data_IF_868138867373
#
_entry.id   IF_868138867373
#
_cell.length_a   1.000
_cell.length_b   1.000
_cell.length_c   1.000
_cell.angle_alpha   90.00
_cell.angle_beta   90.00
_cell.angle_gamma   90.00
#
_symmetry.space_group_name_H-M   'P 1'
#
loop_
_entity.id
_entity.type
_entity.pdbx_description
1 polymer ?
#
# COMPACT_ATOMS: atom_id res chain seq x y z
N UNK A 1 -54.49 -53.66 12.19
CA UNK A 1 -53.35 -53.74 13.19
C UNK A 1 -52.25 -53.86 13.11
N UNK A 2 -51.40 -52.17 13.11
CA UNK A 2 -50.12 -52.59 12.49
C UNK A 2 -49.05 -51.72 13.68
N UNK A 3 -48.87 -52.45 14.86
CA UNK A 3 -48.27 -51.16 15.63
C UNK A 3 -46.73 -50.72 14.97
N UNK A 4 -46.77 -49.65 14.54
CA UNK A 4 -45.81 -48.80 14.11
C UNK A 4 -44.09 -49.13 14.94
N UNK A 5 -43.31 -49.70 14.14
CA UNK A 5 -41.66 -49.27 14.82
C UNK A 5 -41.49 -47.76 14.92
N UNK A 6 -40.75 -47.63 15.99
CA UNK A 6 -39.81 -46.69 17.06
C UNK A 6 -38.52 -46.79 16.75
N UNK A 7 -38.02 -45.86 16.01
CA UNK A 7 -36.53 -45.64 15.68
C UNK A 7 -35.82 -45.14 16.71
N UNK A 8 -35.26 -45.31 17.86
CA UNK A 8 -34.45 -44.17 18.48
C UNK A 8 -33.16 -44.29 17.91
N UNK A 9 -32.88 -43.31 17.76
CA UNK A 9 -31.60 -42.77 17.66
C UNK A 9 -30.44 -42.29 18.26
N UNK A 10 -30.09 -43.12 18.91
CA UNK A 10 -29.12 -42.54 19.95
C UNK A 10 -27.76 -41.53 19.57
N UNK A 11 -28.06 -40.31 20.03
CA UNK A 11 -26.97 -39.40 19.43
C UNK A 11 -25.90 -40.08 20.40
N UNK A 12 -24.66 -40.28 19.91
CA UNK A 12 -23.43 -40.36 20.95
C UNK A 12 -22.61 -38.92 20.55
N UNK A 13 -22.93 -38.11 21.48
CA UNK A 13 -21.75 -36.81 21.85
C UNK A 13 -20.16 -37.25 21.84
N UNK A 14 -19.29 -36.84 20.85
CA UNK A 14 -18.07 -37.02 20.80
C UNK A 14 -17.64 -35.65 21.18
N UNK A 15 -17.37 -35.04 22.00
CA UNK A 15 -16.92 -33.97 23.01
C UNK A 15 -15.26 -34.28 22.61
N UNK A 16 -14.69 -34.44 22.16
CA UNK A 16 -13.08 -34.25 22.13
C UNK A 16 -12.81 -33.33 21.45
N UNK A 17 -12.13 -32.42 22.54
CA UNK A 17 -11.14 -31.46 22.51
C UNK A 17 -9.53 -31.65 22.71
N UNK A 18 -9.10 -32.26 21.92
CA UNK A 18 -7.39 -32.58 22.34
C UNK A 18 -6.94 -30.99 22.37
N UNK A 19 -6.61 -30.55 23.41
CA UNK A 19 -5.81 -29.10 23.89
C UNK A 19 -4.89 -29.39 24.19
N UNK A 20 -3.50 -28.98 23.58
CA UNK A 20 -2.71 -29.39 23.42
C UNK A 20 -1.80 -28.87 25.10
N UNK A 21 -0.66 -29.48 25.80
CA UNK A 21 -0.46 -28.90 26.94
C UNK A 21 -0.08 -27.48 27.24
N UNK A 22 -0.76 -26.82 28.15
CA UNK A 22 -0.14 -25.63 28.10
C UNK A 22 0.56 -25.11 29.24
N UNK A 23 1.67 -23.74 29.28
CA UNK A 23 2.66 -23.84 30.30
C UNK A 23 1.99 -23.61 31.17
N UNK A 24 2.61 -22.96 32.43
CA UNK A 24 2.35 -22.51 33.81
C UNK A 24 2.15 -21.14 33.58
N UNK A 25 1.98 -21.08 32.91
CA UNK A 25 1.03 -19.31 32.38
C UNK A 25 0.03 -19.37 31.62
N UNK A 26 -0.41 -20.24 31.19
CA UNK A 26 -1.38 -20.64 30.34
C UNK A 26 -1.67 -20.26 28.48
N UNK A 27 0.08 -20.15 27.99
CA UNK A 27 0.03 -20.26 27.14
C UNK A 27 0.45 -21.12 25.90
N UNK A 28 0.59 -21.47 24.79
CA UNK A 28 1.06 -22.49 23.94
C UNK A 28 2.46 -22.89 24.04
N UNK A 29 2.69 -23.61 23.79
CA UNK A 29 4.36 -23.81 24.03
C UNK A 29 5.11 -23.54 22.44
N UNK A 30 5.58 -22.94 22.23
CA UNK A 30 6.46 -22.26 20.83
C UNK A 30 7.64 -23.26 21.05
N UNK A 31 8.11 -24.26 20.10
CA UNK A 31 8.90 -25.21 19.93
C UNK A 31 10.20 -24.39 18.73
N UNK A 32 10.99 -23.42 19.80
CA UNK A 32 11.87 -22.74 18.58
C UNK A 32 13.15 -24.22 18.51
N UNK A 33 13.21 -23.92 17.07
CA UNK A 33 14.52 -25.39 16.06
C UNK A 33 15.35 -24.69 16.45
N UNK A 34 16.78 -25.09 17.69
CA UNK A 34 18.07 -25.26 17.92
C UNK A 34 18.54 -25.97 16.83
N UNK A 35 18.85 -25.36 15.38
CA UNK A 35 19.72 -25.75 14.38
C UNK A 35 20.43 -24.48 13.21
N UNK A 36 20.84 -23.90 14.01
CA UNK A 36 21.84 -22.98 12.73
C UNK A 36 23.04 -23.91 12.09
N UNK A 37 22.62 -24.49 11.36
CA UNK A 37 23.51 -25.13 10.14
C UNK A 37 24.42 -23.89 9.47
N UNK A 38 25.62 -23.54 9.97
CA UNK A 38 26.54 -22.67 9.22
C UNK A 38 27.17 -23.01 7.54
N UNK A 39 26.80 -22.34 7.01
CA UNK A 39 26.87 -22.70 6.04
C UNK A 39 28.48 -22.10 5.24
N UNK A 40 29.43 -22.68 5.22
CA UNK A 40 31.18 -22.61 4.63
C UNK A 40 30.86 -21.26 3.54
N UNK A 41 31.65 -20.50 4.11
CA UNK A 41 31.61 -19.02 3.14
C UNK A 41 33.01 -19.97 1.67
N UNK A 42 32.97 -20.31 1.00
CA UNK A 42 33.86 -20.36 -0.02
C UNK A 42 34.40 -19.18 -0.47
N UNK A 43 35.81 -19.39 0.37
CA UNK A 43 36.78 -18.36 -0.04
C UNK A 43 37.08 -18.28 -1.53
N UNK A 44 36.87 -17.78 -2.67
CA UNK A 44 37.58 -17.46 -4.03
C UNK A 44 38.19 -16.15 -3.92
N UNK A 45 40.06 -16.58 -4.10
CA UNK A 45 41.13 -16.03 -3.87
C UNK A 45 41.01 -15.38 -5.15
N UNK A 46 40.82 -13.96 -5.35
CA UNK A 46 41.10 -13.46 -7.06
C UNK A 46 42.53 -12.28 -6.59
N UNK A 47 43.40 -13.49 -7.46
CA UNK A 47 44.68 -12.95 -7.83
C UNK A 47 44.70 -11.73 -8.49
N UNK A 48 45.74 -10.74 -7.89
CA UNK A 48 45.79 -9.74 -8.87
C UNK A 48 47.09 -9.28 -9.84
N UNK A 49 46.57 -9.85 -11.08
CA UNK A 49 48.04 -9.58 -11.81
C UNK A 49 48.16 -7.80 -12.09
N UNK A 50 49.16 -7.94 -11.79
CA UNK A 50 50.11 -6.68 -12.14
C UNK A 50 50.07 -6.51 -13.93
N UNK A 51 49.82 -5.72 -14.53
CA UNK A 51 50.27 -5.44 -15.81
C UNK A 51 50.43 -4.06 -16.03
N UNK A 52 51.80 -3.27 -15.80
CA UNK A 52 52.21 -1.84 -16.11
C UNK A 52 52.24 -1.31 -17.37
N UNK A 53 51.62 -0.29 -17.76
CA UNK A 53 51.45 0.52 -19.02
C UNK A 53 51.70 1.78 -18.76
N UNK A 54 52.71 1.85 -19.89
CA UNK A 54 53.18 3.39 -19.65
C UNK A 54 52.45 3.99 -20.23
N UNK A 55 52.00 5.32 -19.79
CA UNK A 55 51.41 6.50 -20.91
C UNK A 55 51.37 7.75 -20.14
N UNK A 56 52.99 8.19 -21.00
CA UNK A 56 52.97 9.59 -20.67
C UNK A 56 51.96 10.37 -21.73
N UNK A 57 51.47 11.41 -20.95
CA UNK A 57 49.96 12.71 -21.29
C UNK A 57 51.40 13.58 -20.65
N UNK A 58 51.25 14.91 -21.26
CA UNK A 58 51.69 16.15 -20.83
C UNK A 58 50.50 17.10 -20.13
N UNK A 59 50.61 17.90 -19.00
CA UNK A 59 50.18 19.31 -18.60
C UNK A 59 49.82 20.48 -19.35
N UNK A 60 49.38 20.54 -20.15
CA UNK A 60 48.74 21.73 -20.21
C UNK A 60 47.92 22.35 -19.89
N UNK A 61 47.57 23.73 -18.81
CA UNK A 61 46.90 24.19 -18.23
C UNK A 61 46.79 25.67 -19.40
N UNK A 62 45.60 25.55 -19.92
CA UNK A 62 45.33 27.34 -20.88
C UNK A 62 44.47 28.14 -19.91
N UNK A 63 44.95 29.19 -19.50
CA UNK A 63 43.92 30.01 -18.95
C UNK A 63 43.26 31.01 -20.05
N UNK A 64 41.83 30.81 -19.60
CA UNK A 64 41.01 31.73 -20.31
C UNK A 64 41.13 32.60 -19.23
N UNK A 65 41.18 33.41 -18.83
CA UNK A 65 40.81 35.09 -18.20
C UNK A 65 39.68 35.68 -19.25
N UNK A 66 38.05 35.16 -19.61
CA UNK A 66 37.22 36.49 -19.75
C UNK A 66 36.81 37.21 -18.68
N UNK A 67 36.72 37.76 -18.25
CA UNK A 67 35.98 38.66 -17.56
C UNK A 67 34.34 39.66 -18.44
N UNK A 68 33.39 39.15 -17.87
CA UNK A 68 32.42 40.50 -18.19
C UNK A 68 31.15 39.52 -18.93
N UNK A 69 30.07 39.16 -18.79
CA UNK A 69 29.14 39.56 -18.75
C UNK A 69 28.07 39.43 -17.45
N UNK A 70 27.39 40.71 -17.18
CA UNK A 70 26.30 41.16 -16.27
C UNK A 70 24.96 40.13 -17.07
N UNK A 71 24.50 38.96 -16.14
CA UNK A 71 22.91 38.53 -16.23
C UNK A 71 22.62 37.77 -15.28
N UNK A 72 22.09 38.72 -14.45
CA UNK A 72 21.20 38.46 -13.45
C UNK A 72 19.83 37.85 -14.09
N UNK A 73 20.25 36.31 -14.57
CA UNK A 73 18.87 35.86 -14.79
C UNK A 73 18.27 35.12 -13.21
N UNK A 74 17.51 35.95 -13.37
CA UNK A 74 15.92 35.72 -12.35
C UNK A 74 16.20 33.89 -12.58
N UNK A 75 16.60 33.37 -12.91
CA UNK A 75 16.42 31.34 -12.63
C UNK A 75 15.29 31.22 -11.50
N UNK A 76 14.16 31.51 -12.18
CA UNK A 76 12.47 30.93 -11.63
C UNK A 76 13.20 29.39 -12.14
N UNK A 77 13.46 29.21 -10.76
CA UNK A 77 13.37 27.55 -10.49
C UNK A 77 12.16 27.08 -10.53
N UNK A 78 11.57 26.62 -11.96
CA UNK A 78 10.68 25.95 -12.46
C UNK A 78 11.15 24.57 -11.41
N UNK A 79 10.53 24.72 -10.81
CA UNK A 79 10.28 23.07 -9.85
C UNK A 79 9.79 22.11 -10.93
N UNK A 80 10.56 21.22 -10.99
CA UNK A 80 10.25 19.89 -11.65
C UNK A 80 8.15 19.44 -11.67
N UNK A 81 8.14 19.52 -12.61
CA UNK A 81 6.39 19.22 -12.67
C UNK A 81 6.87 17.79 -12.75
N UNK A 82 6.20 17.20 -12.09
CA UNK A 82 5.94 15.71 -11.47
C UNK A 82 5.03 15.20 -12.60
N UNK A 83 5.49 14.02 -13.24
CA UNK A 83 4.19 13.71 -14.21
C UNK A 83 3.33 12.86 -13.98
N UNK A 84 2.16 12.95 -14.29
CA UNK A 84 1.06 12.47 -13.64
C UNK A 84 1.33 11.12 -13.55
N UNK A 85 0.88 10.52 -12.89
CA UNK A 85 1.00 8.91 -12.89
C UNK A 85 -0.64 8.32 -12.35
N UNK A 86 -0.44 7.05 -13.29
CA UNK A 86 -1.85 6.38 -13.43
C UNK A 86 -1.67 5.21 -12.83
N UNK A 87 -2.38 4.95 -11.60
CA UNK A 87 -2.24 3.21 -11.20
C UNK A 87 -4.02 2.58 -12.07
N UNK A 88 -3.60 1.65 -12.22
CA UNK A 88 -4.92 0.41 -12.12
C UNK A 88 -5.82 0.11 -10.96
N UNK A 89 -6.83 0.40 -11.33
CA UNK A 89 -7.75 0.00 -10.19
C UNK A 89 -8.46 -1.99 -10.60
N UNK A 90 -7.95 -2.78 -9.58
CA UNK A 90 -8.17 -4.22 -10.45
C UNK A 90 -9.46 -4.36 -8.70
N UNK A 91 -10.36 -5.80 -9.53
CA UNK A 91 -10.90 -6.27 -8.77
C UNK A 91 -10.62 -7.53 -8.04
N UNK A 92 -11.06 -8.14 -7.31
CA UNK A 92 -10.93 -9.74 -6.81
C UNK A 92 -10.69 -10.27 -7.55
N UNK A 93 -10.87 -10.57 -8.63
CA UNK A 93 -9.97 -11.36 -9.68
C UNK A 93 -9.12 -10.98 -10.48
N UNK A 94 -8.38 -9.87 -9.97
CA UNK A 94 -7.27 -9.75 -10.85
C UNK A 94 -7.50 -8.81 -11.61
N UNK A 95 -9.15 -8.29 -12.24
CA UNK A 95 -9.53 -8.09 -13.72
C UNK A 95 -9.23 -6.30 -13.31
N UNK A 96 -8.25 -5.29 -14.10
CA UNK A 96 -8.66 -3.84 -13.99
C UNK A 96 -9.94 -4.04 -14.58
N UNK A 97 -10.33 -2.82 -13.67
CA UNK A 97 -11.92 -2.22 -13.60
C UNK A 97 -12.05 -0.65 -13.58
N UNK A 98 -10.81 -0.08 -14.05
CA UNK A 98 -11.15 0.96 -14.25
C UNK A 98 -9.35 1.88 -13.59
N UNK A 99 -9.43 2.89 -13.15
CA UNK A 99 -7.91 3.61 -12.79
C UNK A 99 -7.93 4.76 -12.22
N UNK A 100 -6.74 5.08 -11.06
CA UNK A 100 -6.24 6.31 -10.39
C UNK A 100 -5.77 7.34 -11.08
N UNK A 101 -5.91 8.45 -11.51
CA UNK A 101 -4.36 9.49 -12.04
C UNK A 101 -4.33 10.12 -10.83
N UNK A 102 -3.13 10.15 -10.64
CA UNK A 102 -2.54 11.12 -9.51
C UNK A 102 -1.67 12.12 -10.09
N UNK A 103 -1.72 13.16 -9.38
CA UNK A 103 -1.29 14.55 -9.53
C UNK A 103 -1.30 15.44 -7.98
N UNK A 104 -0.04 15.73 -8.19
CA UNK A 104 0.49 16.67 -6.71
C UNK A 104 0.56 18.09 -7.80
N UNK A 105 0.28 19.21 -6.35
CA UNK A 105 0.52 20.49 -6.61
C UNK A 105 0.93 20.77 -4.87
N UNK A 106 0.77 21.75 -4.73
CA UNK A 106 1.01 23.10 -3.50
C UNK A 106 0.11 23.09 -2.47
N UNK A 107 -1.26 22.00 -2.70
CA UNK A 107 -2.23 22.26 -1.69
C UNK A 107 -2.07 20.23 -1.24
N UNK A 108 -1.68 19.13 -2.01
CA UNK A 108 -1.10 17.85 -1.89
C UNK A 108 -1.62 17.17 -3.13
N UNK A 109 -1.77 15.93 -2.96
CA UNK A 109 -1.96 14.92 -3.42
C UNK A 109 -3.59 14.79 -4.03
N UNK A 110 -3.83 14.92 -5.50
CA UNK A 110 -5.46 14.95 -5.76
C UNK A 110 -5.39 13.49 -6.95
N UNK A 111 -5.86 12.67 -6.61
CA UNK A 111 -6.33 11.16 -6.85
C UNK A 111 -7.88 11.49 -7.59
N UNK A 112 -7.85 11.37 -8.91
CA UNK A 112 -8.92 10.89 -9.82
C UNK A 112 -8.87 9.17 -9.86
N UNK A 113 -10.29 8.83 -9.55
CA UNK A 113 -10.79 7.69 -9.48
C UNK A 113 -11.68 7.52 -10.57
N UNK A 114 -11.75 6.53 -11.66
CA UNK A 114 -12.54 6.28 -12.15
C UNK A 114 -12.37 4.28 -11.69
N UNK A 115 -13.96 4.15 -12.06
CA UNK A 115 -14.45 2.72 -11.98
C UNK A 115 -15.78 2.13 -12.89
N UNK A 116 -15.66 0.94 -13.12
CA UNK A 116 -17.07 0.08 -13.82
C UNK A 116 -16.85 -1.00 -13.05
N UNK A 117 -18.33 -1.41 -13.03
CA UNK A 117 -18.33 -2.86 -12.73
C UNK A 117 -18.51 -3.16 -10.79
N UNK A 118 -18.28 -1.77 -10.51
CA UNK A 118 -18.88 -2.10 -8.85
C UNK A 118 -19.87 -2.43 -8.75
N UNK A 119 -20.60 -2.70 -7.66
CA UNK A 119 -22.08 -2.89 -7.17
C UNK A 119 -22.69 -1.47 -6.88
N UNK A 120 -24.24 -1.32 -7.18
CA UNK A 120 -24.19 0.20 -7.21
C UNK A 120 -24.35 0.19 -5.81
N UNK A 121 -24.35 1.82 -4.89
CA UNK A 121 -24.28 2.10 -3.48
C UNK A 121 -23.16 2.71 -3.26
N UNK A 122 -23.30 3.48 -1.72
CA UNK A 122 -21.82 4.08 -1.73
C UNK A 122 -20.90 3.29 -1.21
N UNK A 123 -19.90 3.08 -1.71
CA UNK A 123 -18.53 2.28 -1.32
C UNK A 123 -16.83 3.13 -0.04
N UNK A 124 -16.84 2.60 0.74
CA UNK A 124 -15.82 3.23 1.97
C UNK A 124 -14.97 3.37 0.98
N UNK A 125 -13.71 4.26 0.74
CA UNK A 125 -12.65 4.20 0.16
C UNK A 125 -11.60 4.74 1.38
N UNK A 126 -10.09 4.13 1.00
CA UNK A 126 -9.48 4.25 2.39
C UNK A 126 -7.86 4.53 1.44
N UNK A 127 -7.00 5.03 1.93
CA UNK A 127 -5.41 4.33 2.00
C UNK A 127 -5.27 3.65 2.54
N UNK A 128 -4.29 2.72 2.00
CA UNK A 128 -3.95 1.68 2.97
C UNK A 128 -2.19 1.81 3.11
N UNK A 129 -1.77 1.58 4.32
CA UNK A 129 -0.86 1.26 4.20
C UNK A 129 0.74 0.69 3.01
N UNK A 130 0.47 -0.42 2.21
CA UNK A 130 0.86 -0.87 1.74
C UNK A 130 0.58 -0.80 0.67
N UNK A 131 1.64 -0.65 -0.53
CA UNK A 131 1.30 -0.56 -1.88
C UNK A 131 1.26 -1.96 -2.56
N UNK A 132 0.70 -2.98 -2.26
CA UNK A 132 0.31 -4.61 -2.41
C UNK A 132 -1.66 -4.28 -2.71
N UNK A 133 -1.83 -5.12 -3.59
CA UNK A 133 -2.92 -5.73 -3.75
C UNK A 133 -3.07 -7.26 -4.32
N UNK A 134 -2.66 -7.89 -3.53
CA UNK A 134 -2.86 -9.61 -3.64
C UNK A 134 -4.52 -10.07 -3.80
N UNK A 135 -4.73 -11.02 -4.66
CA UNK A 135 -6.13 -11.01 -4.62
C UNK A 135 -5.97 -12.26 -4.01
N UNK A 136 -7.72 -12.80 -3.51
CA UNK A 136 -8.92 -11.40 -4.01
C UNK A 136 -9.39 -10.45 -2.87
N UNK A 137 -8.50 -10.90 -1.45
CA UNK A 137 -9.06 -9.94 -0.66
C UNK A 137 -8.17 -9.12 -0.11
N UNK A 138 -7.55 -8.36 -0.80
CA UNK A 138 -6.59 -7.26 -0.47
C UNK A 138 -6.12 -7.32 0.62
N UNK A 139 -5.56 -8.24 1.83
CA UNK A 139 -5.11 -8.04 2.61
C UNK A 139 -3.91 -7.72 3.13
N UNK A 140 -3.10 -7.72 2.11
CA UNK A 140 -1.92 -7.20 1.70
C UNK A 140 -1.36 -5.81 1.74
N UNK A 141 -2.49 -5.38 1.75
CA UNK A 141 -2.31 -3.84 2.11
C UNK A 141 -2.08 -3.47 3.14
N UNK A 142 -2.65 -4.39 4.02
CA UNK A 142 -1.98 -3.86 5.79
C UNK A 142 -3.52 -2.71 5.73
N UNK A 143 -3.07 -2.39 7.28
CA UNK A 143 -3.88 -1.63 7.86
C UNK A 143 -4.36 -0.30 7.16
N UNK A 144 -5.28 0.85 7.90
CA UNK A 144 -4.97 2.44 7.02
C UNK A 144 -4.16 2.99 7.17
N UNK A 145 -3.63 4.28 6.06
CA UNK A 145 -2.71 4.61 6.62
C UNK A 145 -2.81 5.44 7.04
N UNK A 146 -2.20 5.95 8.26
CA UNK A 146 -2.42 6.57 9.54
C UNK A 146 -0.67 6.89 10.47
N UNK A 147 -0.62 7.85 9.87
CA UNK A 147 1.06 8.58 9.93
C UNK A 147 0.39 8.90 11.34
N UNK A 148 -0.68 9.57 11.17
CA UNK A 148 -0.95 10.56 12.74
C UNK A 148 -1.19 9.45 14.14
N UNK A 149 -1.57 8.31 13.70
CA UNK A 149 -2.00 7.41 15.12
C UNK A 149 -3.46 7.65 15.66
N UNK A 150 -4.63 8.23 14.36
CA UNK A 150 -5.88 8.70 15.38
C UNK A 150 -6.77 7.37 14.96
N UNK A 151 -7.80 7.59 15.67
CA UNK A 151 -8.74 6.37 15.30
C UNK A 151 -9.62 6.43 13.93
N UNK A 152 -10.09 5.87 13.51
CA UNK A 152 -10.96 6.07 12.23
C UNK A 152 -12.28 7.05 12.26
N UNK A 153 -12.25 8.02 11.08
CA UNK A 153 -13.20 8.45 10.80
C UNK A 153 -14.14 10.11 11.33
N UNK A 154 -14.12 10.65 10.02
CA UNK A 154 -14.15 12.21 10.60
C UNK A 154 -15.47 12.69 11.66
N UNK A 155 -16.34 11.67 11.57
CA UNK A 155 -17.23 12.03 12.59
C UNK A 155 -17.32 11.02 14.09
N UNK A 156 -15.49 10.53 14.20
CA UNK A 156 -15.43 10.20 15.43
C UNK A 156 -14.79 11.59 16.33
N UNK A 157 -14.67 11.74 17.38
CA UNK A 157 -14.18 12.92 18.09
C UNK A 157 -12.31 12.46 18.18
N UNK A 158 -12.04 11.44 18.15
CA UNK A 158 -10.56 10.76 17.76
C UNK A 158 -10.14 10.69 16.92
N UNK A 159 -10.84 10.90 15.93
CA UNK A 159 -10.59 10.65 14.21
C UNK A 159 -10.03 11.93 13.42
N UNK A 160 -9.84 11.76 12.29
CA UNK A 160 -9.62 10.69 11.64
C UNK A 160 -8.49 10.31 11.14
N UNK A 161 -7.87 8.87 10.24
CA UNK A 161 -6.97 8.85 9.84
C UNK A 161 -6.62 9.74 8.76
N UNK A 162 -5.23 9.90 8.23
CA UNK A 162 -5.32 10.51 6.86
C UNK A 162 -5.68 10.00 5.72
N UNK A 163 -5.25 8.30 6.09
CA UNK A 163 -5.79 8.00 4.75
C UNK A 163 -7.69 8.10 4.80
N UNK A 164 -8.42 8.31 5.71
CA UNK A 164 -10.13 8.05 5.30
C UNK A 164 -10.08 9.16 4.52
N UNK A 165 -11.26 8.66 3.24
CA UNK A 165 -11.50 9.42 2.64
C UNK A 165 -13.77 9.55 2.33
N UNK A 166 -13.66 10.17 1.24
CA UNK A 166 -15.33 9.96 1.36
C UNK A 166 -15.90 8.92 0.37
N UNK A 167 -16.97 8.83 0.78
CA UNK A 167 -17.31 7.23 0.08
C UNK A 167 -17.42 7.86 -1.32
N UNK A 168 -17.22 6.57 -2.34
CA UNK A 168 -17.47 6.78 -3.47
C UNK A 168 -19.05 6.54 -4.30
N UNK A 169 -19.93 6.63 -4.42
CA UNK A 169 -21.13 6.65 -4.84
C UNK A 169 -20.69 6.28 -6.81
N UNK A 170 -21.76 4.35 -6.58
CA UNK A 170 -21.34 3.62 -7.68
C UNK A 170 -23.29 4.11 -8.03
N UNK A 171 -23.34 4.67 -9.32
CA UNK A 171 -24.69 4.26 -10.30
C UNK A 171 -24.71 2.84 -10.85
N UNK A 172 -25.46 2.97 -12.05
CA UNK A 172 -25.80 2.18 -12.75
C UNK A 172 -24.74 1.74 -14.21
N UNK A 173 -23.60 2.87 -14.28
CA UNK A 173 -22.77 2.71 -14.77
C UNK A 173 -21.18 3.47 -14.78
N UNK A 174 -20.25 3.48 -15.43
CA UNK A 174 -18.63 4.00 -15.03
C UNK A 174 -19.03 4.90 -13.94
N UNK A 175 -18.41 5.25 -13.39
CA UNK A 175 -18.01 6.15 -12.45
C UNK A 175 -16.87 6.78 -11.88
N UNK A 176 -17.26 7.74 -11.49
CA UNK A 176 -15.54 8.93 -11.29
C UNK A 176 -16.10 9.54 -10.20
N UNK A 177 -14.87 10.03 -9.31
CA UNK A 177 -14.72 10.81 -8.48
C UNK A 177 -13.34 11.16 -7.78
N UNK A 178 -13.04 12.40 -7.34
CA UNK A 178 -11.44 13.13 -6.87
C UNK A 178 -11.55 13.39 -5.35
N UNK A 179 -10.59 12.70 -5.23
CA UNK A 179 -10.08 12.96 -3.21
C UNK A 179 -8.89 13.81 -3.67
N UNK A 180 -8.63 14.89 -2.27
CA UNK A 180 -7.56 15.75 -2.20
C UNK A 180 -7.22 15.42 -1.03
N UNK A 181 -5.77 14.59 -1.40
CA UNK A 181 -4.95 14.34 0.29
C UNK A 181 -4.17 15.55 0.40
N UNK A 182 -4.53 16.28 1.28
CA UNK A 182 -4.27 17.91 1.80
C UNK A 182 -2.54 17.42 2.79
N UNK A 183 -1.83 18.09 2.58
CA UNK A 183 -0.46 18.28 3.13
C UNK A 183 0.31 17.10 3.35
N UNK A 184 0.19 16.10 2.16
CA UNK A 184 0.95 15.15 1.82
C UNK A 184 1.78 15.19 0.55
N UNK A 185 2.84 14.75 0.32
CA UNK A 185 3.83 14.53 -1.04
C UNK A 185 3.43 13.21 -1.85
N UNK A 186 3.99 12.95 -2.86
CA UNK A 186 4.21 11.77 -3.43
C UNK A 186 4.91 11.07 -2.65
N UNK A 187 6.36 11.63 -3.31
CA UNK A 187 7.55 11.63 -2.46
C UNK A 187 8.44 12.17 -1.68
N UNK A 188 9.36 11.75 -1.19
CA UNK A 188 10.72 12.54 -0.55
C UNK A 188 10.10 13.25 0.88
N UNK A 189 8.64 13.34 1.15
CA UNK A 189 8.68 13.80 2.62
C UNK A 189 8.43 12.55 3.49
N UNK A 190 8.08 12.82 4.94
CA UNK A 190 7.73 12.11 5.97
C UNK A 190 6.52 11.63 5.93
N UNK A 191 5.70 12.41 5.43
CA UNK A 191 4.69 11.23 5.22
C UNK A 191 4.06 11.44 3.36
N UNK A 192 4.73 10.98 2.96
CA UNK A 192 5.22 10.66 1.62
C UNK A 192 4.37 9.14 1.44
N UNK A 193 3.22 9.33 0.07
CA UNK A 193 2.17 8.26 -0.20
C UNK A 193 3.49 7.39 -0.94
N UNK A 194 4.18 7.77 -1.46
CA UNK A 194 5.06 6.70 -2.27
C UNK A 194 6.25 6.21 -1.40
N UNK A 195 6.22 6.20 -0.03
CA UNK A 195 7.76 5.54 0.82
C UNK A 195 8.08 4.13 0.61
N UNK A 196 8.62 3.62 1.11
CA UNK A 196 9.26 2.34 1.08
C UNK A 196 8.31 1.00 0.93
N UNK A 197 7.28 1.26 1.35
CA UNK A 197 6.28 0.31 1.49
C UNK A 197 5.24 0.29 0.63
N UNK A 198 5.13 1.79 0.05
CA UNK A 198 4.51 2.41 -1.09
C UNK A 198 2.60 2.25 -0.05
N UNK A 199 2.04 3.19 -1.05
CA UNK A 199 0.07 3.22 -0.41
C UNK A 199 -0.43 2.85 -1.30
N UNK A 200 -1.75 2.12 -1.09
CA UNK A 200 -2.95 1.41 -1.98
C UNK A 200 -4.15 2.40 -1.71
N UNK A 201 -4.89 2.40 -2.84
CA UNK A 201 -6.08 2.83 -2.39
C UNK A 201 -6.93 1.66 -2.14
N UNK A 202 -8.23 1.45 -1.31
CA UNK A 202 -8.64 0.43 -1.36
C UNK A 202 -9.81 0.48 -1.33
N UNK A 203 -11.10 0.34 -2.12
CA UNK A 203 -12.53 0.42 -2.05
C UNK A 203 -12.90 -0.62 -1.33
N UNK A 204 -13.98 -0.30 -0.48
CA UNK A 204 -15.06 -1.64 0.10
C UNK A 204 -16.40 -1.77 0.07
N UNK A 205 -16.69 -2.78 0.43
CA UNK A 205 -18.35 -3.63 -0.24
C UNK A 205 -19.35 -2.55 0.26
N UNK A 206 -19.00 -1.77 1.12
CA UNK A 206 -20.06 -1.14 2.11
C UNK A 206 -19.62 0.54 1.91
N UNK A 207 -20.85 1.45 2.38
CA UNK A 207 -20.46 2.69 2.76
C UNK A 207 -19.51 2.88 4.07
N UNK A 208 -18.68 3.44 4.35
CA UNK A 208 -18.13 4.05 5.25
C UNK A 208 -18.95 4.68 6.36
N UNK A 209 -18.92 4.34 7.52
CA UNK A 209 -19.77 5.21 8.25
C UNK A 209 -19.30 6.17 9.15
N UNK A 210 -18.38 6.63 8.69
CA UNK A 210 -16.94 7.87 8.97
C UNK A 210 -17.12 7.85 10.87
N UNK A 211 -17.40 6.45 11.54
CA UNK A 211 -17.62 6.62 12.67
C UNK A 211 -16.23 5.84 13.55
N UNK A 212 -16.74 4.26 13.28
CA UNK A 212 -16.31 2.97 13.69
C UNK A 212 -15.05 2.65 13.86
N UNK A 213 -14.42 2.74 14.53
CA UNK A 213 -13.06 2.24 14.44
C UNK A 213 -12.92 0.69 14.44
N UNK A 214 -11.63 0.23 13.46
CA UNK A 214 -11.05 0.70 12.68
C UNK A 214 -11.25 1.05 11.74
N UNK A 215 -12.70 0.87 10.30
CA UNK A 215 -12.60 1.16 9.16
C UNK A 215 -13.76 1.17 8.57
N UNK A 216 -14.78 1.73 9.95
CA UNK A 216 -16.28 2.52 9.47
C UNK A 216 -17.01 1.68 9.16
N UNK A 217 -16.90 0.32 9.58
CA UNK A 217 -17.58 -0.78 9.32
C UNK A 217 -17.91 -0.62 7.88
N UNK A 218 -16.71 -0.29 6.86
CA UNK A 218 -17.27 -0.80 5.46
C UNK A 218 -17.27 -1.95 4.78
N UNK A 219 -16.76 -3.12 5.61
CA UNK A 219 -16.76 -4.36 5.37
C UNK A 219 -15.62 -4.90 4.35
N UNK A 220 -15.95 -5.92 3.29
CA UNK A 220 -14.68 -6.04 2.70
C UNK A 220 -13.84 -5.54 1.85
N UNK A 221 -12.88 -5.86 0.89
CA UNK A 221 -11.98 -5.12 0.03
C UNK A 221 -12.39 -5.52 -1.05
N UNK A 222 -12.98 -4.51 -1.67
CA UNK A 222 -13.42 -5.61 -3.16
C UNK A 222 -12.73 -4.83 -4.53
N UNK A 223 -12.19 -3.85 -4.14
CA UNK A 223 -11.00 -3.27 -5.04
C UNK A 223 -9.75 -2.67 -4.41
N UNK A 224 -8.75 -2.69 -5.58
CA UNK A 224 -7.23 -2.30 -4.99
C UNK A 224 -6.24 -1.84 -6.09
N UNK A 225 -6.06 -0.46 -6.12
CA UNK A 225 -4.79 0.54 -6.58
C UNK A 225 -3.46 0.13 -6.15
N UNK A 226 -2.44 0.09 -6.76
CA UNK A 226 -0.96 0.46 -5.83
C UNK A 226 -0.61 1.92 -6.14
N UNK A 227 0.10 2.78 -5.65
CA UNK A 227 0.01 4.44 -5.64
C UNK A 227 1.58 4.11 -5.09
N UNK A 228 2.23 3.55 -6.13
CA UNK A 228 3.79 3.62 -6.04
C UNK A 228 4.48 4.23 -7.36
N UNK A 229 5.64 4.79 -7.34
CA UNK A 229 6.05 5.63 -8.76
C UNK A 229 6.33 4.34 -9.15
N UNK A 230 5.96 4.56 -10.57
CA UNK A 230 5.95 3.26 -11.80
C UNK A 230 7.55 2.88 -11.67
N UNK A 231 7.86 1.74 -11.06
CA UNK A 231 8.81 1.12 -11.11
C UNK A 231 9.85 0.39 -12.70
N UNK A 232 10.24 1.58 -13.04
CA UNK A 232 10.75 1.66 -14.33
C UNK A 232 11.61 0.27 -14.43
N UNK A 233 10.60 -0.61 -15.56
CA UNK A 233 11.05 -2.01 -15.62
C UNK A 233 12.76 -1.79 -16.51
#
# INVERSE_FOLDING_TARGET
MECARFKIVVWKSSSGTDRAPLNQFGQPAFNIPTSMEERPVSNRQIAFSLAAAIGLAACQQQAANDSNVNDSANATMTEPAIQPMTAQLLDGAGKAIGDIQVSEDANGVTLRVSAAGLPQGAHGVHLHEIGKCDTPDFKSAGAHWNPASKQHGRDNPMGAHLGDLANFDIGSGPASTSYLVGAVKMSGAENALADADGTSLVIHAKADDYKTDPSGDSGDRIACAVLAPAQGG
#
